data_IF_741973007870
#
_entry.id   IF_741973007870
#
_cell.length_a   1.000
_cell.length_b   1.000
_cell.length_c   1.000
_cell.angle_alpha   90.00
_cell.angle_beta   90.00
_cell.angle_gamma   90.00
#
_symmetry.space_group_name_H-M   'P 1'
#
loop_
_entity.id
_entity.type
_entity.pdbx_description
1 polymer ?
#
# COMPACT_ATOMS: atom_id res chain seq x y z
N UNK A 1 -0.84 -7.21 1.72
CA UNK A 1 0.59 -7.17 2.31
C UNK A 1 1.67 -7.59 1.61
N UNK A 2 1.57 -8.83 1.43
CA UNK A 2 2.72 -9.49 0.73
C UNK A 2 3.04 -8.78 -0.76
N UNK A 3 2.27 -8.33 -1.61
CA UNK A 3 2.45 -7.97 -3.27
C UNK A 3 2.98 -6.04 -3.31
N UNK A 4 2.57 -5.65 -2.37
CA UNK A 4 3.24 -4.24 -1.82
C UNK A 4 4.59 -4.13 -1.56
N UNK A 5 5.46 -4.61 -1.25
CA UNK A 5 6.79 -4.62 -0.98
C UNK A 5 7.99 -5.42 -2.06
N UNK A 6 7.22 -5.72 -2.96
CA UNK A 6 7.83 -6.84 -3.77
C UNK A 6 9.01 -7.96 -2.97
N UNK A 7 8.52 -8.50 -1.95
CA UNK A 7 9.27 -9.55 -0.87
C UNK A 7 8.18 -10.65 -1.38
N UNK A 8 8.67 -11.93 -1.14
CA UNK A 8 7.98 -13.11 -0.69
C UNK A 8 7.33 -13.26 0.29
N UNK A 9 6.17 -13.83 0.22
CA UNK A 9 5.09 -13.71 1.77
C UNK A 9 5.83 -14.18 2.83
N UNK A 10 7.31 -15.27 2.52
CA UNK A 10 8.43 -15.91 3.45
C UNK A 10 9.01 -14.57 4.07
N UNK A 11 9.30 -13.67 3.47
CA UNK A 11 10.31 -12.58 3.82
C UNK A 11 9.40 -12.05 4.88
N UNK A 12 8.41 -11.52 4.60
CA UNK A 12 7.05 -10.73 5.18
C UNK A 12 6.83 -11.96 6.33
N UNK A 13 6.87 -12.98 6.65
CA UNK A 13 6.53 -13.72 7.95
C UNK A 13 7.38 -13.39 8.77
N UNK A 14 9.28 -13.70 7.86
CA UNK A 14 10.36 -13.43 8.85
C UNK A 14 10.36 -12.42 9.77
N UNK A 15 9.82 -11.29 8.89
CA UNK A 15 9.62 -10.01 9.55
C UNK A 15 8.97 -9.64 10.77
N UNK A 16 7.62 -10.52 10.61
CA UNK A 16 6.71 -10.27 11.64
C UNK A 16 6.90 -11.47 13.05
N UNK A 17 8.01 -12.32 12.34
CA UNK A 17 8.34 -13.36 13.28
C UNK A 17 9.78 -12.85 14.42
N UNK A 18 10.08 -11.43 13.70
CA UNK A 18 11.86 -11.49 14.90
C UNK A 18 11.48 -10.27 14.80
N UNK A 19 11.08 -9.79 16.29
CA UNK A 19 11.23 -8.43 16.50
C UNK A 19 12.07 -6.92 15.99
N UNK A 20 13.31 -7.62 15.96
CA UNK A 20 14.34 -7.06 15.99
C UNK A 20 14.93 -6.68 14.17
N UNK A 21 14.64 -7.36 13.45
CA UNK A 21 14.51 -7.52 11.95
C UNK A 21 14.88 -6.26 11.51
N UNK A 22 16.06 -5.63 10.99
CA UNK A 22 16.12 -4.20 10.81
C UNK A 22 15.77 -4.24 9.12
N UNK A 23 14.17 -4.11 8.91
CA UNK A 23 13.92 -3.90 7.61
C UNK A 23 14.34 -2.81 6.50
N UNK A 24 14.83 -2.75 5.66
CA UNK A 24 15.83 -1.44 5.01
C UNK A 24 14.75 -0.38 4.80
N UNK A 25 15.42 0.91 5.36
CA UNK A 25 14.43 2.22 5.49
C UNK A 25 13.84 2.27 4.17
N UNK A 26 13.60 2.14 2.87
CA UNK A 26 12.98 1.94 1.89
C UNK A 26 11.97 0.70 2.04
N UNK A 27 11.56 0.01 2.76
CA UNK A 27 10.57 -1.16 2.89
C UNK A 27 10.00 -0.78 3.36
N UNK A 28 10.47 -0.05 5.01
CA UNK A 28 9.76 0.05 5.93
C UNK A 28 8.66 1.54 5.67
N UNK A 29 9.08 2.48 4.64
CA UNK A 29 8.26 3.71 4.16
C UNK A 29 7.24 2.99 3.32
N UNK A 30 7.48 1.93 2.35
CA UNK A 30 6.34 1.43 1.77
C UNK A 30 5.44 0.88 1.98
N UNK A 31 5.67 0.15 3.26
CA UNK A 31 4.76 -0.65 4.31
C UNK A 31 4.01 0.46 4.64
N UNK A 32 4.38 1.72 5.40
CA UNK A 32 3.71 2.57 6.27
C UNK A 32 2.77 3.32 5.10
N UNK A 33 3.19 3.64 4.20
CA UNK A 33 2.39 4.70 3.55
C UNK A 33 1.64 3.59 2.81
N UNK A 34 1.71 2.18 2.57
CA UNK A 34 0.74 1.55 2.42
C UNK A 34 -0.36 1.45 3.39
N UNK A 35 0.00 0.95 4.31
CA UNK A 35 -1.04 0.56 5.97
C UNK A 35 -1.49 2.17 6.11
N UNK A 36 -1.14 3.33 6.45
CA UNK A 36 -1.88 4.84 6.28
C UNK A 36 -3.03 4.39 5.32
N UNK A 37 -2.88 4.67 4.17
CA UNK A 37 -3.51 4.38 2.86
C UNK A 37 -4.80 3.36 2.74
N UNK A 38 -4.59 2.23 3.20
CA UNK A 38 -5.40 0.92 3.82
C UNK A 38 -6.16 1.55 5.10
N UNK A 39 -5.68 2.05 5.72
CA UNK A 39 -6.59 2.71 7.04
C UNK A 39 -8.07 3.46 6.68
N UNK A 40 -7.60 4.44 5.67
CA UNK A 40 -8.33 5.53 4.88
C UNK A 40 -9.19 4.88 4.56
N UNK A 41 -9.20 3.93 3.77
CA UNK A 41 -9.70 3.19 2.88
C UNK A 41 -11.13 1.86 3.17
N UNK A 42 -10.34 1.39 4.60
CA UNK A 42 -10.69 0.61 4.85
C UNK A 42 -12.11 1.03 6.32
N UNK A 43 -11.99 2.41 6.26
CA UNK A 43 -13.32 2.91 7.22
C UNK A 43 -14.37 2.45 6.35
N UNK A 44 -14.67 2.64 5.20
CA UNK A 44 -15.89 2.46 4.03
C UNK A 44 -15.83 1.45 3.72
N UNK A 45 -14.78 0.42 3.40
CA UNK A 45 -15.21 -0.63 1.74
C UNK A 45 -14.39 -1.74 2.97
N UNK A 46 -14.71 -2.80 1.88
CA UNK A 46 -14.23 -4.52 2.51
C UNK A 46 -12.72 -4.36 2.08
N UNK A 47 -11.96 -5.46 2.75
CA UNK A 47 -10.73 -5.62 2.86
C UNK A 47 -10.81 -6.35 1.05
N UNK A 48 -12.08 -6.78 0.51
CA UNK A 48 -11.36 -7.22 -0.94
C UNK A 48 -11.53 -5.97 -1.90
N UNK A 49 -12.47 -5.11 -1.55
CA UNK A 49 -12.72 -4.19 -2.09
C UNK A 49 -11.21 -3.21 -2.04
N UNK A 50 -10.59 -2.74 -1.31
CA UNK A 50 -9.15 -2.19 -0.95
C UNK A 50 -8.14 -2.77 -1.40
N UNK A 51 -8.50 -4.64 -1.34
CA UNK A 51 -7.08 -4.67 -2.18
C UNK A 51 -7.03 -4.96 -3.57
N UNK A 52 -8.39 -4.62 -4.63
CA UNK A 52 -8.40 -4.24 -5.74
C UNK A 52 -8.36 -2.72 -5.88
N UNK A 53 -8.37 -2.23 -5.30
CA UNK A 53 -8.38 -0.82 -5.52
C UNK A 53 -6.62 -0.34 -5.62
N UNK A 54 -5.72 -1.05 -4.73
CA UNK A 54 -4.20 -1.17 -4.84
C UNK A 54 -3.57 -1.64 -5.68
N UNK A 55 -4.17 -2.93 -6.42
CA UNK A 55 -4.09 -3.49 -7.65
C UNK A 55 -4.59 -3.13 -9.33
N UNK A 56 -5.66 -2.18 -9.48
CA UNK A 56 -6.45 -1.79 -10.68
C UNK A 56 -5.77 -0.51 -10.55
N UNK A 57 -6.19 -0.19 -11.95
CA UNK A 57 -5.45 0.70 -12.31
C UNK A 57 -6.99 2.02 -12.10
N UNK A 58 -6.07 2.78 -11.63
CA UNK A 58 -6.76 4.68 -11.10
C UNK A 58 -6.74 5.31 -11.64
N UNK A 59 -7.93 6.07 -12.39
CA UNK A 59 -7.78 6.93 -13.27
C UNK A 59 -6.81 8.01 -12.67
N UNK A 60 -7.19 8.42 -11.48
CA UNK A 60 -6.76 10.01 -10.71
C UNK A 60 -5.18 9.93 -10.60
N UNK A 61 -4.76 8.47 -10.88
CA UNK A 61 -3.30 8.39 -10.84
C UNK A 61 -3.13 8.87 -12.37
N UNK A 62 -3.56 9.08 -13.30
CA UNK A 62 -2.86 8.57 -14.64
C UNK A 62 -3.08 7.13 -15.08
N UNK A 63 -4.26 6.43 -14.63
CA UNK A 63 -4.24 5.19 -15.20
C UNK A 63 -3.14 4.26 -14.46
N UNK A 64 -2.70 4.46 -13.90
CA UNK A 64 -1.37 3.22 -12.70
C UNK A 64 -2.12 2.53 -11.71
N UNK A 65 -1.72 1.40 -11.72
CA UNK A 65 -1.75 1.73 -10.08
C UNK A 65 -1.34 2.01 -9.06
N UNK A 66 -1.93 2.36 -7.80
CA UNK A 66 -1.52 2.67 -6.57
C UNK A 66 -0.37 2.01 -5.67
N UNK A 67 -0.08 0.63 -6.22
CA UNK A 67 1.10 -0.19 -6.02
C UNK A 67 2.03 0.10 -6.51
N UNK A 68 2.58 0.35 -7.59
CA UNK A 68 3.02 0.87 -8.42
C UNK A 68 4.07 2.29 -8.10
N UNK A 69 3.47 3.09 -8.03
CA UNK A 69 3.93 4.48 -7.28
C UNK A 69 4.00 4.34 -6.12
N UNK A 70 3.50 3.33 -4.75
CA UNK A 70 3.99 3.22 -3.52
C UNK A 70 6.04 2.98 -4.24
N UNK A 71 6.07 1.98 -4.99
CA UNK A 71 7.14 1.43 -4.76
C UNK A 71 8.17 2.31 -5.42
N UNK A 72 7.90 3.34 -6.24
CA UNK A 72 8.48 4.47 -6.54
C UNK A 72 8.30 5.76 -5.89
N UNK A 73 8.22 5.20 -4.71
CA UNK A 73 8.20 6.77 -3.33
C UNK A 73 7.35 7.76 -3.63
N UNK A 74 6.52 7.28 -4.50
CA UNK A 74 5.43 8.56 -4.58
C UNK A 74 3.61 8.40 -4.17
N UNK A 75 3.90 8.27 -2.97
CA UNK A 75 2.80 7.79 -1.85
C UNK A 75 1.88 9.33 -1.63
N UNK A 76 2.64 10.36 -2.24
CA UNK A 76 1.76 11.81 -1.81
C UNK A 76 0.16 11.41 -2.94
N UNK A 77 0.85 11.47 -4.21
CA UNK A 77 -0.25 11.14 -5.06
C UNK A 77 -1.46 10.29 -4.89
N UNK A 78 -0.73 8.86 -4.14
CA UNK A 78 -1.62 7.97 -3.78
C UNK A 78 -2.83 8.13 -2.40
N UNK A 79 -2.03 8.99 -1.86
CA UNK A 79 -2.75 9.48 -0.77
C UNK A 79 -3.94 10.26 -0.95
N UNK A 80 -3.74 11.50 -2.09
CA UNK A 80 -4.80 12.49 -2.45
C UNK A 80 -5.32 11.66 -2.98
N UNK A 81 -5.15 10.51 -3.89
CA UNK A 81 -6.55 9.65 -4.74
C UNK A 81 -7.42 8.85 -3.80
N UNK A 82 -6.53 8.35 -2.33
CA UNK A 82 -7.30 7.52 -1.82
C UNK A 82 -8.17 8.41 -0.94
N UNK A 83 -8.31 9.44 -0.52
CA UNK A 83 -8.85 10.11 0.03
C UNK A 83 -10.30 10.68 -0.35
N UNK A 84 -9.73 11.02 -1.91
CA UNK A 84 -10.75 11.60 -2.97
C UNK A 84 -11.80 10.61 -3.37
N UNK A 85 -11.43 8.92 -2.96
CA UNK A 85 -12.06 7.76 -3.15
C UNK A 85 -13.30 7.52 -2.14
N UNK A 86 -12.56 7.77 -0.90
CA UNK A 86 -12.99 7.72 0.16
C UNK A 86 -14.38 8.20 0.69
N UNK A 87 -13.90 9.89 0.22
CA UNK A 87 -14.73 11.08 0.03
C UNK A 87 -16.34 10.90 -1.28
N UNK A 88 -15.90 9.69 -1.75
CA UNK A 88 -17.30 9.59 -3.39
C UNK A 88 -18.55 8.92 -3.10
#
# INVERSE_FOLDING_TARGET
>A
MAAIVAKDVRTVERWLAQKNLSVGMNAERILRDTFQIYEILAENDSDHTVRAWFLGMNPALGDRAPIELLVEGRARAVVAAARSFADA
#
